data_IF_519758264550
#
_entry.id   IF_519758264550
#
_cell.length_a   1.000
_cell.length_b   1.000
_cell.length_c   1.000
_cell.angle_alpha   90.00
_cell.angle_beta   90.00
_cell.angle_gamma   90.00
#
_symmetry.space_group_name_H-M   'P 1'
#
loop_
_entity.id
_entity.type
_entity.pdbx_description
1 polymer ?
#
# COMPACT_ATOMS: atom_id res chain seq x y z
N UNK A 1 -16.91 48.67 5.78
CA UNK A 1 -16.05 47.36 6.20
C UNK A 1 -14.83 47.40 5.49
N UNK A 2 -13.77 46.93 6.75
CA UNK A 2 -12.68 47.75 6.79
C UNK A 2 -12.18 46.12 6.52
N UNK A 3 -11.04 46.61 4.99
CA UNK A 3 -9.80 46.03 4.69
C UNK A 3 -8.98 45.01 5.57
N UNK A 4 -9.14 45.42 6.46
CA UNK A 4 -8.21 44.74 7.84
C UNK A 4 -8.78 43.34 8.61
N UNK A 5 -10.25 43.11 7.92
CA UNK A 5 -10.56 41.87 8.49
C UNK A 5 -10.40 40.88 7.51
N UNK A 6 -10.48 41.12 5.85
CA UNK A 6 -10.47 40.29 4.98
C UNK A 6 -8.83 39.40 5.52
N UNK A 7 -7.47 40.70 5.86
CA UNK A 7 -6.41 40.35 5.83
C UNK A 7 -5.97 39.24 7.14
N UNK A 8 -7.33 39.05 8.53
CA UNK A 8 -6.87 38.38 9.54
C UNK A 8 -7.47 36.86 9.40
N UNK A 9 -8.64 36.97 8.38
CA UNK A 9 -9.22 35.87 7.50
C UNK A 9 -8.25 34.80 6.74
N UNK A 10 -7.27 35.78 6.03
CA UNK A 10 -6.76 35.19 4.72
C UNK A 10 -5.78 34.02 6.00
N UNK A 11 -4.99 34.57 6.98
CA UNK A 11 -4.07 34.43 7.73
C UNK A 11 -4.52 33.02 8.09
N UNK A 12 -5.61 33.08 8.87
CA UNK A 12 -6.09 32.06 9.68
C UNK A 12 -6.15 30.36 8.77
N UNK A 13 -6.66 30.44 7.41
CA UNK A 13 -6.72 29.30 6.63
C UNK A 13 -4.87 29.04 6.02
N UNK A 14 -4.24 29.42 6.41
CA UNK A 14 -2.49 29.27 5.97
C UNK A 14 -2.04 27.98 7.12
N UNK A 15 -2.84 27.89 8.50
CA UNK A 15 -2.45 27.10 9.55
C UNK A 15 -3.37 25.71 9.51
N UNK A 16 -3.74 25.45 8.62
CA UNK A 16 -5.14 24.38 9.05
C UNK A 16 -4.64 23.57 7.67
N UNK A 17 -3.15 23.31 6.92
CA UNK A 17 -2.99 22.98 6.12
C UNK A 17 -2.74 21.47 6.95
N UNK A 18 -3.28 20.20 7.16
CA UNK A 18 -3.45 19.16 7.60
C UNK A 18 -1.40 18.90 7.49
N UNK A 19 -0.74 18.63 8.60
CA UNK A 19 -0.06 17.99 8.48
C UNK A 19 0.58 16.81 7.31
N UNK A 20 1.08 16.56 6.44
CA UNK A 20 0.82 15.71 5.60
C UNK A 20 1.11 14.03 6.32
N UNK A 21 -0.31 13.63 6.27
CA UNK A 21 0.27 12.55 7.00
C UNK A 21 0.73 11.64 6.05
N UNK A 22 2.25 10.93 6.81
CA UNK A 22 3.11 10.09 6.05
C UNK A 22 2.17 8.94 5.66
N UNK A 23 1.97 8.66 4.64
CA UNK A 23 1.67 7.14 4.07
C UNK A 23 1.27 5.80 4.75
N UNK A 24 0.69 5.32 5.14
CA UNK A 24 0.51 4.08 6.25
C UNK A 24 1.45 3.40 5.30
N UNK A 25 2.44 2.02 5.59
CA UNK A 25 3.01 1.09 5.29
C UNK A 25 2.32 0.67 4.26
N UNK A 26 1.24 0.02 4.52
CA UNK A 26 -0.04 -0.54 3.96
C UNK A 26 -0.03 0.49 2.63
N UNK A 27 -0.14 1.38 2.87
CA UNK A 27 -0.38 2.53 1.23
C UNK A 27 1.29 2.56 0.54
N UNK A 28 1.93 2.50 0.91
CA UNK A 28 3.86 2.04 0.51
C UNK A 28 3.24 0.89 -0.39
N UNK A 29 3.26 0.01 0.49
CA UNK A 29 2.96 -1.22 -0.23
C UNK A 29 2.16 -1.94 -1.67
N UNK A 30 1.19 -1.15 -1.00
CA UNK A 30 -0.15 -1.03 -2.62
C UNK A 30 0.53 -0.76 -3.32
N UNK A 31 1.12 0.76 -3.36
CA UNK A 31 1.66 1.46 -4.59
C UNK A 31 2.93 1.05 -5.07
N UNK A 32 3.52 0.15 -4.19
CA UNK A 32 4.69 -0.96 -4.89
C UNK A 32 4.36 -1.50 -5.54
N UNK A 33 3.14 -2.45 -5.71
CA UNK A 33 2.56 -3.59 -6.16
C UNK A 33 1.93 -2.58 -7.06
N UNK A 34 1.51 -2.02 -7.38
CA UNK A 34 0.98 -1.22 -8.96
C UNK A 34 2.45 -0.78 -9.31
N UNK A 35 3.38 -0.40 -9.08
CA UNK A 35 4.74 -0.35 -9.86
C UNK A 35 5.11 -1.56 -10.05
N UNK A 36 4.88 -2.76 -9.65
CA UNK A 36 5.65 -4.16 -10.16
C UNK A 36 4.63 -4.36 -11.09
N UNK A 37 3.46 -4.16 -10.76
CA UNK A 37 2.28 -4.38 -12.37
C UNK A 37 2.73 -3.78 -13.39
N UNK A 38 2.74 -2.20 -13.45
CA UNK A 38 3.22 -1.53 -14.62
C UNK A 38 4.76 -1.88 -14.86
N UNK A 39 5.82 -2.22 -14.49
CA UNK A 39 7.17 -3.24 -14.76
C UNK A 39 6.83 -4.33 -15.23
N UNK A 40 6.07 -4.72 -14.93
CA UNK A 40 5.67 -6.81 -15.79
C UNK A 40 5.36 -6.00 -16.66
N UNK A 41 3.66 -5.45 -17.44
CA UNK A 41 3.32 -4.96 -18.28
C UNK A 41 4.49 -4.27 -19.41
N UNK A 42 5.39 -3.37 -18.88
CA UNK A 42 5.97 -2.89 -19.75
C UNK A 42 7.39 -3.78 -20.18
N UNK A 43 7.83 -4.98 -19.15
CA UNK A 43 8.55 -6.09 -19.54
C UNK A 43 8.10 -7.03 -20.82
N UNK A 44 6.86 -7.48 -20.71
CA UNK A 44 6.34 -8.58 -21.22
C UNK A 44 6.35 -7.53 -23.22
N UNK A 45 5.96 -5.98 -22.75
CA UNK A 45 6.12 -5.33 -24.03
C UNK A 45 7.21 -5.00 -24.63
N UNK A 46 8.28 -4.85 -24.05
CA UNK A 46 9.96 -5.27 -24.49
C UNK A 46 10.17 -6.42 -24.43
N UNK A 47 9.99 -7.68 -24.28
CA UNK A 47 10.08 -8.96 -24.20
C UNK A 47 9.01 -9.18 -26.21
N UNK A 48 8.36 -8.70 -26.35
CA UNK A 48 7.55 -9.48 -27.77
C UNK A 48 8.61 -8.08 -29.07
N UNK A 49 8.93 -7.04 -28.49
CA UNK A 49 9.29 -5.92 -29.05
C UNK A 49 10.60 -6.49 -29.50
N UNK A 50 11.56 -7.07 -28.43
CA UNK A 50 12.48 -7.63 -28.95
C UNK A 50 12.46 -9.23 -29.15
N UNK A 51 11.58 -9.85 -29.43
CA UNK A 51 11.43 -10.98 -29.75
C UNK A 51 12.13 -11.75 -30.77
N UNK A 52 12.61 -10.66 -31.70
CA UNK A 52 13.60 -10.97 -33.16
C UNK A 52 14.56 -10.55 -33.09
N UNK A 53 15.59 -10.03 -31.82
CA UNK A 53 16.27 -9.40 -31.94
C UNK A 53 17.71 -10.62 -31.52
N UNK A 54 18.58 -10.04 -32.96
CA UNK A 54 19.54 -11.39 -33.42
C UNK A 54 20.91 -11.18 -32.91
N UNK A 55 21.15 -10.42 -31.46
CA UNK A 55 22.25 -10.25 -31.11
C UNK A 55 22.76 -11.52 -29.94
N UNK A 56 24.48 -11.50 -30.77
CA UNK A 56 24.76 -12.79 -30.04
C UNK A 56 24.37 -13.03 -28.29
N UNK A 57 24.21 -11.89 -27.92
CA UNK A 57 23.87 -12.05 -26.17
C UNK A 57 22.28 -11.57 -26.26
N UNK A 58 21.70 -12.52 -25.45
CA UNK A 58 20.10 -11.60 -25.51
C UNK A 58 19.83 -11.28 -23.65
N UNK A 59 19.07 -10.41 -23.83
CA UNK A 59 18.75 -9.99 -22.20
C UNK A 59 17.58 -11.31 -21.80
N UNK A 60 17.64 -11.74 -20.74
CA UNK A 60 16.59 -12.79 -20.18
C UNK A 60 15.30 -12.03 -19.82
N UNK A 61 14.31 -11.68 -20.08
CA UNK A 61 13.06 -10.91 -20.38
C UNK A 61 12.47 -12.60 -19.48
N UNK A 62 12.48 -13.69 -19.53
CA UNK A 62 11.71 -14.60 -18.90
C UNK A 62 12.26 -14.68 -17.23
N UNK A 63 13.50 -14.13 -17.30
CA UNK A 63 13.98 -14.54 -15.82
C UNK A 63 13.81 -13.18 -15.06
N UNK A 64 13.95 -12.42 -15.46
CA UNK A 64 12.98 -10.76 -15.19
C UNK A 64 11.71 -10.83 -14.78
N UNK A 65 10.59 -11.45 -15.89
CA UNK A 65 9.55 -11.15 -15.17
C UNK A 65 9.02 -12.33 -14.37
N UNK A 66 9.78 -13.23 -14.14
CA UNK A 66 9.25 -14.08 -12.98
C UNK A 66 10.05 -13.66 -11.84
N UNK A 67 10.93 -13.08 -11.38
CA UNK A 67 11.32 -12.38 -10.53
C UNK A 67 10.34 -11.20 -9.88
N UNK A 68 9.69 -10.64 -11.25
CA UNK A 68 8.54 -9.64 -10.48
C UNK A 68 7.77 -10.00 -9.93
N UNK A 69 7.18 -10.69 -11.01
CA UNK A 69 5.71 -11.50 -10.67
C UNK A 69 5.87 -11.82 -9.24
N UNK A 70 7.08 -13.59 -8.69
CA UNK A 70 7.03 -13.89 -7.64
C UNK A 70 7.26 -12.41 -6.35
N UNK A 71 7.93 -11.48 -6.95
CA UNK A 71 8.21 -10.18 -5.88
C UNK A 71 6.72 -9.33 -6.00
N UNK A 72 6.17 -9.07 -6.60
CA UNK A 72 4.42 -8.66 -6.74
C UNK A 72 3.82 -9.48 -6.16
N UNK A 73 3.91 -10.74 -6.17
CA UNK A 73 2.63 -12.38 -5.29
C UNK A 73 3.08 -11.90 -3.98
N UNK A 74 4.58 -12.11 -3.30
CA UNK A 74 5.11 -11.62 -1.78
C UNK A 74 4.46 -10.79 -1.45
N UNK A 75 4.86 -9.22 -2.23
CA UNK A 75 4.36 -7.95 -1.50
C UNK A 75 2.65 -7.89 -0.94
N UNK A 76 1.71 -8.86 -1.99
CA UNK A 76 0.10 -8.54 -1.88
C UNK A 76 -0.26 -9.88 -0.55
N UNK A 77 0.35 -10.89 -0.38
CA UNK A 77 0.55 -11.57 0.48
C UNK A 77 0.95 -11.12 1.57
N UNK A 78 2.18 -10.31 2.13
CA UNK A 78 2.56 -9.84 3.34
C UNK A 78 1.11 -8.64 3.40
N UNK A 79 0.60 -7.81 2.50
CA UNK A 79 -0.69 -6.85 2.89
C UNK A 79 -1.80 -7.67 2.88
N UNK A 80 -2.10 -8.74 2.72
CA UNK A 80 -3.19 -9.48 2.93
C UNK A 80 -3.06 -9.99 4.58
N UNK A 81 -1.89 -10.70 5.06
CA UNK A 81 -1.80 -11.05 6.40
C UNK A 81 -1.66 -10.03 7.24
N UNK A 82 -1.41 -8.52 7.25
CA UNK A 82 -1.54 -7.77 7.79
C UNK A 82 -3.12 -7.09 8.13
N UNK A 83 -3.69 -7.48 6.90
CA UNK A 83 -4.80 -7.41 7.21
C UNK A 83 -5.74 -8.33 7.94
N UNK A 84 -5.29 -8.96 8.38
CA UNK A 84 -5.88 -10.44 8.67
C UNK A 84 -5.52 -10.52 10.23
N UNK A 85 -4.60 -9.71 11.05
CA UNK A 85 -4.83 -9.74 12.73
C UNK A 85 -5.72 -8.79 13.00
N UNK A 86 -6.93 -9.83 13.18
CA UNK A 86 -7.79 -9.33 13.99
C UNK A 86 -7.37 -9.50 15.45
N UNK A 87 -7.72 -8.30 15.97
CA UNK A 87 -7.78 -8.42 17.45
C UNK A 87 -8.57 -8.80 18.07
N UNK A 88 -8.07 -10.15 18.60
CA UNK A 88 -8.92 -11.00 19.60
C UNK A 88 -9.00 -10.28 21.05
N UNK A 89 -10.41 -8.98 20.58
CA UNK A 89 -10.83 -8.72 22.20
C UNK A 89 -11.26 -10.06 22.65
N UNK A 90 -10.67 -10.04 24.04
CA UNK A 90 -11.09 -11.36 24.54
C UNK A 90 -12.61 -11.35 25.12
N UNK A 91 -13.30 -12.35 24.39
CA UNK A 91 -15.01 -12.28 24.95
C UNK A 91 -14.82 -11.70 26.37
N UNK A 92 -16.26 -10.32 26.42
CA UNK A 92 -16.44 -10.10 27.83
C UNK A 92 -16.03 -11.08 28.89
N UNK A 93 -16.08 -10.85 29.60
CA UNK A 93 -16.00 -11.50 30.71
C UNK A 93 -17.48 -11.15 31.63
N UNK A 94 -18.27 -12.91 32.07
CA UNK A 94 -19.49 -12.97 31.86
C UNK A 94 -19.31 -13.10 33.47
N UNK A 95 -20.00 -11.98 34.32
CA UNK A 95 -20.11 -11.41 35.56
C UNK A 95 -21.20 -12.42 35.81
N UNK A 96 -20.87 -13.52 36.31
CA UNK A 96 -22.20 -14.62 36.50
C UNK A 96 -21.35 -15.18 37.58
N UNK A 97 -21.90 -14.61 39.34
CA UNK A 97 -21.48 -14.27 40.51
C UNK A 97 -22.10 -16.24 41.01
N UNK A 98 -21.22 -17.19 40.86
CA UNK A 98 -21.43 -18.55 41.45
C UNK A 98 -22.09 -18.47 43.03
N UNK A 99 -22.05 -17.80 43.68
CA UNK A 99 -22.78 -17.39 45.14
C UNK A 99 -24.38 -17.79 44.77
N UNK A 100 -24.52 -18.87 44.72
CA UNK A 100 -26.05 -19.12 45.13
C UNK A 100 -25.88 -20.42 45.97
N UNK A 101 -25.41 -20.40 47.62
CA UNK A 101 -26.32 -21.16 48.20
C UNK A 101 -27.41 -21.37 48.60
N UNK A 102 -27.91 -23.04 48.45
CA UNK A 102 -29.58 -22.87 48.54
C UNK A 102 -29.30 -23.46 49.86
#
# INVERSE_FOLDING_TARGET
MSARVILLLSLTLLLTLPARAEPSQAAEIQALIAELDYLIDYSEQLAERYRRDDAPIRFNYAALLDQLRTTRSRAAAYLNEQHRIVHPAPPGTVDRSLTRRH
#
